data_IF_693704381091
#
_entry.id   IF_693704381091
#
_cell.length_a   1.000
_cell.length_b   1.000
_cell.length_c   1.000
_cell.angle_alpha   90.00
_cell.angle_beta   90.00
_cell.angle_gamma   90.00
#
_symmetry.space_group_name_H-M   'P 1'
#
loop_
_entity.id
_entity.type
_entity.pdbx_description
1 polymer ?
#
# COMPACT_ATOMS: atom_id res chain seq x y z
N UNK A 1 65.21 -8.79 -11.89
CA UNK A 1 66.00 -8.71 -10.60
C UNK A 1 64.94 -8.93 -8.92
N UNK A 2 65.38 -9.99 -8.53
CA UNK A 2 64.17 -10.04 -7.15
C UNK A 2 64.16 -8.91 -6.47
N UNK A 3 63.23 -8.60 -5.64
CA UNK A 3 63.16 -7.60 -4.81
C UNK A 3 63.74 -8.65 -3.40
N UNK A 4 64.88 -8.16 -3.08
CA UNK A 4 65.07 -8.75 -1.37
C UNK A 4 64.09 -8.64 -0.51
N UNK A 5 63.30 -10.22 0.10
CA UNK A 5 62.61 -9.72 1.55
C UNK A 5 63.10 -9.60 2.57
N UNK A 6 62.85 -8.17 2.90
CA UNK A 6 63.30 -7.72 3.79
C UNK A 6 62.00 -7.53 4.84
N UNK A 7 61.95 -7.45 6.32
CA UNK A 7 60.96 -7.55 7.25
C UNK A 7 59.91 -6.31 6.87
N UNK A 8 60.35 -5.21 6.39
CA UNK A 8 59.45 -4.26 6.33
C UNK A 8 58.44 -4.77 4.87
N UNK A 9 59.05 -4.81 3.91
CA UNK A 9 58.57 -5.83 2.96
C UNK A 9 57.25 -6.36 2.94
N UNK A 10 57.70 -7.66 4.05
CA UNK A 10 56.76 -8.57 4.64
C UNK A 10 54.96 -8.28 5.29
N UNK A 11 55.96 -6.66 5.97
CA UNK A 11 54.58 -5.98 6.68
C UNK A 11 53.61 -5.11 5.91
N UNK A 12 54.50 -4.50 4.78
CA UNK A 12 53.28 -4.25 3.54
C UNK A 12 52.93 -4.98 3.10
N UNK A 13 53.03 -6.27 2.74
CA UNK A 13 51.94 -7.75 2.38
C UNK A 13 51.21 -7.66 3.49
N UNK A 14 51.52 -7.87 4.08
CA UNK A 14 50.24 -8.62 5.22
C UNK A 14 49.01 -7.43 5.33
N UNK A 15 49.92 -6.37 5.49
CA UNK A 15 48.59 -4.73 5.34
C UNK A 15 47.79 -4.91 4.35
N UNK A 16 48.64 -5.42 2.88
CA UNK A 16 47.34 -5.05 1.98
C UNK A 16 46.85 -6.69 1.70
N UNK A 17 47.17 -7.53 2.45
CA UNK A 17 46.67 -8.98 2.43
C UNK A 17 44.84 -8.66 3.55
N UNK A 18 45.41 -8.05 4.68
CA UNK A 18 44.53 -7.44 5.55
C UNK A 18 43.31 -6.90 5.00
N UNK A 19 43.60 -5.56 4.63
CA UNK A 19 42.61 -4.53 3.34
C UNK A 19 41.72 -5.28 2.90
N UNK A 20 42.53 -6.54 1.68
CA UNK A 20 41.63 -7.15 0.96
C UNK A 20 40.47 -7.67 2.19
N UNK A 21 41.04 -8.66 2.80
CA UNK A 21 39.90 -9.17 3.65
C UNK A 21 38.55 -8.74 4.14
N UNK A 22 39.38 -6.93 4.70
CA UNK A 22 38.15 -5.91 4.80
C UNK A 22 37.22 -5.32 3.89
N UNK A 23 37.57 -4.98 3.19
CA UNK A 23 37.23 -5.00 1.71
C UNK A 23 35.79 -5.64 1.28
N UNK A 24 36.54 -7.34 0.91
CA UNK A 24 36.18 -8.34 0.57
C UNK A 24 34.66 -8.52 1.79
N UNK A 25 35.08 -8.15 3.25
CA UNK A 25 33.89 -8.64 3.69
C UNK A 25 32.37 -7.49 3.46
N UNK A 26 32.81 -5.91 3.58
CA UNK A 26 32.33 -5.03 3.63
C UNK A 26 31.85 -5.11 2.19
N UNK A 27 31.95 -5.88 1.02
CA UNK A 27 31.50 -5.70 -0.81
C UNK A 27 30.51 -7.11 -0.17
N UNK A 28 30.68 -7.91 0.66
CA UNK A 28 29.75 -9.15 1.12
C UNK A 28 28.78 -8.35 1.32
N UNK A 29 28.62 -7.94 2.51
CA UNK A 29 27.56 -7.34 3.43
C UNK A 29 26.89 -6.24 2.86
N UNK A 30 27.51 -5.24 1.95
CA UNK A 30 26.49 -3.99 0.93
C UNK A 30 25.95 -4.91 0.05
N UNK A 31 26.24 -6.14 -0.74
CA UNK A 31 25.43 -7.00 -1.55
C UNK A 31 24.48 -7.66 -1.28
N UNK A 32 24.39 -8.32 0.49
CA UNK A 32 23.82 -8.75 1.02
C UNK A 32 22.48 -7.78 1.38
N UNK A 33 22.54 -6.83 2.03
CA UNK A 33 22.07 -5.90 2.48
C UNK A 33 20.96 -5.42 0.90
N UNK A 34 21.84 -5.02 0.14
CA UNK A 34 20.86 -4.63 -1.62
C UNK A 34 19.65 -5.79 -1.80
N UNK A 35 20.68 -7.15 -1.72
CA UNK A 35 19.49 -8.28 -2.33
C UNK A 35 18.25 -8.08 -0.95
N UNK A 36 18.19 -8.12 0.04
CA UNK A 36 17.53 -7.90 1.04
C UNK A 36 16.04 -6.60 0.82
N UNK A 37 17.05 -5.57 0.80
CA UNK A 37 16.01 -4.03 0.29
C UNK A 37 15.39 -4.45 -0.87
N UNK A 38 15.97 -4.82 -1.82
CA UNK A 38 15.07 -5.68 -3.59
C UNK A 38 13.86 -6.76 -3.04
N UNK A 39 14.43 -7.80 -2.30
CA UNK A 39 13.27 -8.74 -2.18
C UNK A 39 12.01 -8.07 -1.10
N UNK A 40 12.17 -6.94 -0.11
CA UNK A 40 11.54 -6.90 0.43
C UNK A 40 10.72 -5.62 -0.14
N UNK A 41 11.16 -4.99 -0.89
CA UNK A 41 10.53 -3.31 -1.85
C UNK A 41 9.80 -4.61 -3.29
N UNK A 42 10.04 -5.81 -3.78
CA UNK A 42 9.92 -6.35 -4.93
C UNK A 42 7.52 -7.14 -4.04
N UNK A 43 8.26 -7.02 -2.81
CA UNK A 43 7.30 -7.69 -1.72
C UNK A 43 6.08 -7.07 -1.37
N UNK A 44 6.65 -5.73 -1.28
CA UNK A 44 6.16 -4.71 -1.12
C UNK A 44 5.38 -4.08 -2.13
N UNK A 45 5.46 -3.91 -3.58
CA UNK A 45 4.75 -3.91 -4.53
C UNK A 45 3.88 -4.63 -4.97
N UNK A 46 4.08 -5.84 -4.88
CA UNK A 46 3.04 -7.14 -5.17
C UNK A 46 2.32 -7.03 -4.19
N UNK A 47 2.37 -6.50 -3.03
CA UNK A 47 0.91 -6.79 -1.18
C UNK A 47 0.32 -5.32 -2.08
N UNK A 48 1.11 -3.85 -2.59
CA UNK A 48 0.17 -2.70 -3.04
C UNK A 48 -0.72 -3.30 -4.40
N UNK A 49 -0.45 -3.94 -4.99
CA UNK A 49 -0.82 -4.00 -6.33
C UNK A 49 -2.29 -5.18 -5.96
N UNK A 50 -1.96 -6.04 -5.02
CA UNK A 50 -2.59 -7.08 -4.94
C UNK A 50 -3.61 -6.37 -3.77
N UNK A 51 -3.66 -5.62 -3.07
CA UNK A 51 -4.38 -4.51 -2.29
C UNK A 51 -5.33 -3.76 -3.35
N UNK A 52 -4.91 -2.80 -3.66
CA UNK A 52 -5.66 -2.43 -4.90
C UNK A 52 -6.44 -3.33 -6.04
N UNK A 53 -6.32 -4.23 -6.15
CA UNK A 53 -7.12 -5.31 -7.52
C UNK A 53 -8.01 -5.97 -6.33
N UNK A 54 -7.48 -6.30 -5.24
CA UNK A 54 -8.99 -6.84 -4.13
C UNK A 54 -10.08 -5.51 -3.66
N UNK A 55 -9.11 -4.39 -3.60
CA UNK A 55 -10.08 -3.17 -3.31
C UNK A 55 -10.82 -3.16 -4.58
N UNK A 56 -10.61 -2.95 -5.97
CA UNK A 56 -11.42 -2.38 -6.99
C UNK A 56 -12.17 -4.04 -7.00
N UNK A 57 -11.84 -5.41 -6.67
CA UNK A 57 -13.03 -6.43 -7.36
C UNK A 57 -13.98 -6.33 -5.96
N UNK A 58 -13.69 -5.87 -4.94
CA UNK A 58 -14.65 -6.44 -3.92
C UNK A 58 -16.06 -5.86 -4.04
N UNK A 59 -16.87 -6.40 -4.27
CA UNK A 59 -18.44 -5.70 -4.50
C UNK A 59 -19.40 -6.73 -3.12
N UNK A 60 -20.12 -5.28 -2.97
CA UNK A 60 -21.23 -5.94 -2.14
C UNK A 60 -22.65 -6.30 -2.30
N UNK A 61 -23.51 -7.35 -2.39
CA UNK A 61 -24.52 -7.96 -2.89
C UNK A 61 -25.54 -7.18 -2.00
N UNK A 62 -26.30 -7.29 -2.73
CA UNK A 62 -28.27 -7.33 -2.11
C UNK A 62 -28.37 -7.73 -0.40
N UNK A 63 -27.77 -9.10 -0.49
CA UNK A 63 -28.24 -9.57 0.71
C UNK A 63 -27.14 -9.39 1.84
N UNK A 64 -25.77 -8.81 1.37
CA UNK A 64 -24.58 -9.14 2.34
C UNK A 64 -25.11 -7.45 3.31
N UNK A 65 -24.09 -7.64 4.90
CA UNK A 65 -24.13 -6.48 5.42
C UNK A 65 -23.46 -5.46 5.08
N UNK A 66 -24.01 -4.19 5.01
CA UNK A 66 -23.45 -3.05 4.06
C UNK A 66 -22.02 -2.52 5.03
N UNK A 67 -22.22 -2.17 6.39
CA UNK A 67 -21.49 -2.04 7.36
C UNK A 67 -20.62 -2.95 7.65
N UNK A 68 -20.13 -4.03 7.13
CA UNK A 68 -19.39 -5.05 7.20
C UNK A 68 -18.64 -5.04 5.97
N UNK A 69 -19.03 -4.65 4.92
CA UNK A 69 -18.76 -4.20 3.34
C UNK A 69 -17.59 -3.22 3.59
N UNK A 70 -18.38 -1.87 4.06
CA UNK A 70 -17.80 -1.03 4.17
C UNK A 70 -16.67 -1.03 5.22
N UNK A 71 -16.76 -1.47 6.25
CA UNK A 71 -15.44 -1.68 7.02
C UNK A 71 -14.65 -2.49 6.55
N UNK A 72 -14.77 -3.10 5.85
CA UNK A 72 -13.61 -4.15 5.02
C UNK A 72 -12.98 -3.32 3.95
N UNK A 73 -13.50 -2.08 3.46
CA UNK A 73 -12.90 -1.42 2.41
C UNK A 73 -12.18 -0.61 3.11
N UNK A 74 -12.59 0.11 4.26
CA UNK A 74 -11.83 1.02 4.87
C UNK A 74 -10.62 0.33 5.32
N UNK A 75 -10.60 -1.09 6.23
CA UNK A 75 -9.58 -1.44 6.59
C UNK A 75 -8.22 -2.38 5.28
N UNK A 76 -8.64 -1.97 3.89
CA UNK A 76 -8.11 -2.14 2.83
C UNK A 76 -7.30 -0.70 2.45
N UNK A 77 -8.13 0.74 2.52
CA UNK A 77 -7.43 1.53 2.42
C UNK A 77 -6.59 1.93 3.58
N UNK A 78 -6.70 1.86 5.18
CA UNK A 78 -5.41 1.69 5.87
C UNK A 78 -4.55 1.33 6.03
N UNK A 79 -4.60 -0.63 5.47
CA UNK A 79 -3.33 -1.06 4.75
C UNK A 79 -2.51 -0.19 4.14
N UNK A 80 -3.05 0.15 2.44
CA UNK A 80 -2.35 0.97 1.43
C UNK A 80 -1.98 2.20 2.19
N UNK A 81 -2.39 3.13 3.23
CA UNK A 81 -2.08 4.10 3.77
C UNK A 81 -0.77 3.34 4.62
N UNK A 82 -0.58 2.44 5.04
CA UNK A 82 0.36 2.30 6.15
C UNK A 82 1.57 1.92 5.49
N UNK A 83 1.11 1.17 4.38
CA UNK A 83 2.50 1.11 3.06
C UNK A 83 2.96 2.13 2.38
N UNK A 84 2.45 3.26 2.46
CA UNK A 84 3.12 4.76 2.22
C UNK A 84 2.35 5.15 1.18
N UNK A 85 1.61 4.59 0.69
CA UNK A 85 0.95 4.85 -0.54
C UNK A 85 -0.83 4.82 -0.39
N UNK A 86 -0.76 6.33 0.27
CA UNK A 86 -2.04 6.46 0.76
C UNK A 86 -3.30 6.49 -0.75
N UNK A 87 -4.15 6.31 -0.71
CA UNK A 87 -5.02 6.17 -1.83
C UNK A 87 -6.12 7.68 -1.85
N UNK A 88 -6.39 8.33 -2.97
CA UNK A 88 -7.04 9.90 -2.87
C UNK A 88 -8.47 9.36 -2.48
N UNK A 89 -8.70 10.46 -1.24
CA UNK A 89 -10.51 10.05 -1.57
C UNK A 89 -11.54 10.39 -2.77
N UNK A 90 -10.90 10.94 -3.87
CA UNK A 90 -11.83 10.90 -5.05
C UNK A 90 -11.97 9.41 -5.16
N UNK A 91 -10.56 9.05 -5.65
CA UNK A 91 -10.63 7.56 -6.01
C UNK A 91 -11.17 6.29 -5.29
N UNK A 92 -10.79 6.76 -4.14
CA UNK A 92 -11.59 5.83 -2.55
C UNK A 92 -13.12 5.76 -3.10
N UNK A 93 -13.83 6.98 -3.08
CA UNK A 93 -15.38 7.22 -3.60
C UNK A 93 -15.57 6.62 -4.63
N UNK A 94 -15.33 6.35 -6.00
CA UNK A 94 -15.16 5.57 -6.75
C UNK A 94 -15.25 4.39 -6.81
N UNK A 95 -14.51 3.66 -6.45
CA UNK A 95 -14.88 2.62 -5.60
C UNK A 95 -15.64 1.94 -4.88
N UNK A 96 -15.94 3.03 -3.93
CA UNK A 96 -17.23 2.69 -2.86
C UNK A 96 -18.38 2.69 -4.02
N UNK A 97 -18.57 3.60 -5.10
CA UNK A 97 -19.65 3.62 -5.60
C UNK A 97 -19.79 2.59 -6.63
N UNK A 98 -19.00 2.07 -7.38
CA UNK A 98 -19.07 0.82 -7.88
C UNK A 98 -19.08 -0.73 -6.80
N UNK A 99 -18.66 -0.49 -5.62
CA UNK A 99 -18.96 -1.91 -5.01
C UNK A 99 -20.03 -1.74 -4.32
N UNK A 100 -20.97 -0.63 -4.34
CA UNK A 100 -22.07 -0.56 -3.64
C UNK A 100 -22.99 -1.63 -4.33
N UNK A 101 -24.52 -2.02 -3.61
CA UNK A 101 -25.83 -2.86 -4.65
C UNK A 101 -26.38 -1.88 -5.25
N UNK A 102 -27.15 -2.14 -6.17
CA UNK A 102 -27.80 -1.49 -7.12
C UNK A 102 -28.85 -0.46 -6.77
N UNK A 103 -29.22 -1.37 -5.80
CA UNK A 103 -30.23 -0.46 -4.89
C UNK A 103 -29.61 0.51 -4.41
N UNK A 104 -28.55 0.83 -3.47
CA UNK A 104 -27.84 1.85 -3.08
C UNK A 104 -26.62 2.61 -3.93
N UNK A 105 -26.82 2.03 -5.14
CA UNK A 105 -25.73 3.00 -6.13
C UNK A 105 -26.89 4.17 -6.44
N UNK A 106 -28.34 3.84 -6.62
CA UNK A 106 -29.28 5.11 -6.77
C UNK A 106 -28.73 6.17 -5.74
N UNK A 107 -29.15 5.96 -4.84
CA UNK A 107 -28.83 6.81 -3.43
C UNK A 107 -27.65 7.37 -3.51
N UNK A 108 -26.59 7.09 -3.45
CA UNK A 108 -24.77 7.11 -3.60
C UNK A 108 -24.86 8.42 -5.02
N UNK A 109 -25.42 7.83 -5.89
CA UNK A 109 -25.63 8.54 -7.21
C UNK A 109 -26.22 10.33 -6.77
N UNK A 110 -27.11 9.69 -6.63
CA UNK A 110 -28.32 11.22 -5.70
C UNK A 110 -27.78 11.81 -4.68
N UNK A 111 -26.89 11.58 -3.66
CA UNK A 111 -26.69 12.47 -2.60
C UNK A 111 -25.35 13.14 -3.66
N UNK A 112 -24.51 12.58 -4.22
CA UNK A 112 -23.28 12.81 -4.94
C UNK A 112 -23.75 14.29 -6.10
N UNK A 113 -24.72 14.22 -6.58
CA UNK A 113 -25.54 15.03 -7.48
C UNK A 113 -25.63 16.42 -6.63
N UNK A 114 -26.61 15.92 -5.38
CA UNK A 114 -27.30 17.09 -4.44
C UNK A 114 -25.64 18.31 -4.19
N UNK A 115 -24.58 17.09 -3.46
CA UNK A 115 -23.62 18.00 -2.97
C UNK A 115 -22.90 18.96 -4.21
N UNK A 116 -22.71 18.21 -5.34
CA UNK A 116 -22.04 19.32 -6.18
C UNK A 116 -23.04 20.32 -6.87
N UNK A 117 -24.44 20.05 -7.05
CA UNK A 117 -25.08 21.27 -7.31
C UNK A 117 -25.24 21.84 -6.62
N UNK A 118 -24.84 22.48 -4.63
CA UNK A 118 -24.11 23.13 -3.70
C UNK A 118 -23.00 23.58 -3.76
N UNK A 119 -22.18 22.66 -4.94
CA UNK A 119 -20.82 23.95 -5.20
C UNK A 119 -19.92 23.06 -4.10
N UNK A 120 -20.53 22.02 -3.10
CA UNK A 120 -20.18 21.26 -2.07
C UNK A 120 -18.90 19.76 -2.17
N UNK A 121 -17.96 19.96 -1.75
CA UNK A 121 -17.03 19.08 -1.98
C UNK A 121 -17.52 17.58 -1.52
N UNK A 122 -17.79 16.32 -2.28
CA UNK A 122 -18.13 14.57 -1.88
C UNK A 122 -17.33 14.12 -1.15
N UNK A 123 -17.29 13.94 0.15
CA UNK A 123 -16.39 13.40 1.01
C UNK A 123 -17.03 11.58 1.76
N UNK A 124 -15.87 10.58 1.72
CA UNK A 124 -16.52 9.79 1.93
C UNK A 124 -17.48 9.85 2.98
N UNK A 125 -17.36 10.39 4.09
CA UNK A 125 -18.70 10.17 5.86
C UNK A 125 -19.88 11.12 4.68
N UNK A 126 -19.89 11.97 3.72
CA UNK A 126 -21.31 12.66 3.12
C UNK A 126 -21.54 11.82 2.07
N UNK A 127 -21.11 10.24 2.06
CA UNK A 127 -21.60 9.54 1.14
C UNK A 127 -22.02 8.13 1.58
N UNK A 128 -21.08 8.11 2.93
CA UNK A 128 -21.63 6.53 3.59
C UNK A 128 -22.98 6.89 4.54
N UNK A 129 -22.76 7.89 5.18
CA UNK A 129 -23.64 8.12 6.25
C UNK A 129 -25.06 8.23 5.99
N UNK A 130 -25.45 9.05 4.58
CA UNK A 130 -27.25 8.68 3.60
C UNK A 130 -26.99 7.13 3.72
N UNK A 131 -26.55 6.81 3.04
CA UNK A 131 -26.57 5.05 2.71
C UNK A 131 -26.72 4.32 3.80
N UNK A 132 -25.80 4.31 4.94
CA UNK A 132 -26.24 3.61 6.26
C UNK A 132 -27.60 3.98 7.01
N UNK A 133 -27.92 5.49 6.87
CA UNK A 133 -29.43 5.55 7.34
C UNK A 133 -30.29 4.84 6.64
N UNK A 134 -30.39 4.93 5.42
CA UNK A 134 -31.42 4.24 4.86
C UNK A 134 -31.52 2.55 4.93
N UNK A 135 -30.41 1.68 4.99
CA UNK A 135 -30.29 0.91 5.14
C UNK A 135 -30.50 0.73 7.15
N UNK A 136 -30.07 0.95 7.50
CA UNK A 136 -30.46 1.05 9.39
C UNK A 136 -32.09 0.97 9.41
N UNK A 137 -32.70 1.96 8.25
CA UNK A 137 -34.10 2.50 8.11
C UNK A 137 -34.84 1.54 7.75
N UNK A 138 -34.29 0.34 6.57
CA UNK A 138 -35.12 -0.92 6.68
C UNK A 138 -35.15 -2.46 7.13
N UNK A 139 -33.48 -2.45 8.01
CA UNK A 139 -33.70 -3.33 9.18
C UNK A 139 -34.84 -3.41 10.37
N UNK A 140 -35.25 -2.69 10.52
CA UNK A 140 -36.74 -2.73 11.46
C UNK A 140 -37.80 -3.25 11.30
#
# INVERSE_FOLDING_TARGET
MAVPLNNTNLEKLKDQINTYHQCKAQIKDIIYKNKLCQLFKKKGDLTHTSLLATLQATQCSEDNDLHAHLNKMDNIKESLTAMGQPLPNQTYIAYLKLSLPESYQFIAYAVTAGITSASGTVTVTSLTAPILEEYDGCTL
#
